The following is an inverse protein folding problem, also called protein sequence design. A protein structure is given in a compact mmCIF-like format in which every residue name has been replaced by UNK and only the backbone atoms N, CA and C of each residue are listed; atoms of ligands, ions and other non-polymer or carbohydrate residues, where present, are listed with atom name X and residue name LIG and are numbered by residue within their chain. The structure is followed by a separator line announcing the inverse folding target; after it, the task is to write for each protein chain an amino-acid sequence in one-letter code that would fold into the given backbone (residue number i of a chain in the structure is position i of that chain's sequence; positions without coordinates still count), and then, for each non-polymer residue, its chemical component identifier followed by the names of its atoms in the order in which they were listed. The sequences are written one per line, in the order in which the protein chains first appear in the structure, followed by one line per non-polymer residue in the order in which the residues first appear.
data_IF_104872397247
#
_entry.id   IF_104872397247
#
_cell.length_a   1.000
_cell.length_b   1.000
_cell.length_c   1.000
_cell.angle_alpha   90.00
_cell.angle_beta   90.00
_cell.angle_gamma   90.00
#
_symmetry.space_group_name_H-M   'P 1'
#
loop_
_entity.id
_entity.type
_entity.pdbx_description
1 polymer ?
#
# COMPACT_ATOMS: atom_id res chain seq x y z
N UNK A 1 10.63 12.55 20.32
CA UNK A 1 10.13 13.71 20.05
C UNK A 1 9.28 13.45 20.03
N UNK A 2 8.44 14.03 19.39
CA UNK A 2 6.67 14.22 19.83
C UNK A 2 5.56 12.95 19.10
N UNK A 3 5.31 12.18 19.82
CA UNK A 3 4.55 11.18 19.07
C UNK A 3 2.75 10.90 19.15
N UNK A 4 2.60 10.18 18.14
CA UNK A 4 0.79 9.57 18.03
C UNK A 4 0.71 8.69 17.60
N UNK A 5 -0.69 7.94 17.99
CA UNK A 5 -1.26 6.67 17.65
C UNK A 5 -1.48 6.22 16.60
N UNK A 6 -0.42 5.57 15.75
CA UNK A 6 -1.02 4.89 14.42
C UNK A 6 -1.77 3.82 14.25
N UNK A 7 -2.58 3.32 14.24
CA UNK A 7 -3.08 1.98 13.24
C UNK A 7 -3.09 1.87 11.66
N UNK A 8 -2.82 0.48 11.47
CA UNK A 8 -3.23 0.15 10.00
C UNK A 8 -4.10 -1.49 10.46
N UNK A 9 -5.11 -1.14 9.65
CA UNK A 9 -5.79 -2.27 10.14
C UNK A 9 -6.35 -3.00 8.28
N UNK A 10 -6.49 -4.21 8.65
CA UNK A 10 -6.59 -4.79 7.47
C UNK A 10 -8.13 -5.55 7.37
N UNK A 11 -9.17 -5.87 6.43
CA UNK A 11 -10.48 -6.69 6.71
C UNK A 11 -9.98 -7.91 7.97
N UNK A 12 -8.68 -8.76 7.13
CA UNK A 12 -8.66 -9.91 7.45
C UNK A 12 -7.96 -9.64 9.55
N UNK A 13 -7.15 -8.77 9.81
CA UNK A 13 -6.35 -8.76 10.73
C UNK A 13 -6.06 -6.82 10.74
N UNK A 14 -5.65 -6.60 12.46
CA UNK A 14 -4.84 -5.67 12.41
C UNK A 14 -3.35 -6.04 11.79
N UNK A 15 -2.97 -4.83 11.48
CA UNK A 15 -1.49 -5.35 10.62
C UNK A 15 -0.53 -4.71 11.34
N UNK A 16 -0.49 -3.35 12.27
CA UNK A 16 0.28 -2.33 12.99
C UNK A 16 -0.81 -1.70 14.53
N UNK A 17 -0.56 -1.36 15.51
CA UNK A 17 -0.93 -0.76 16.11
C UNK A 17 0.56 0.01 17.64
N UNK A 18 0.60 1.19 17.54
CA UNK A 18 1.37 1.55 18.31
C UNK A 18 2.03 3.05 18.05
N UNK A 19 2.88 4.06 18.83
CA UNK A 19 3.10 5.11 19.08
C UNK A 19 4.27 5.16 18.12
N UNK A 20 4.09 6.40 17.34
CA UNK A 20 5.10 7.12 15.94
C UNK A 20 5.66 8.08 15.88
N UNK A 21 6.55 8.58 15.53
CA UNK A 21 6.98 9.67 15.01
C UNK A 21 6.07 10.59 13.82
N UNK A 22 6.30 9.70 12.57
CA UNK A 22 5.85 10.34 11.54
C UNK A 22 5.97 8.71 10.69
N UNK A 23 4.58 8.87 9.84
CA UNK A 23 4.23 7.99 8.89
C UNK A 23 4.01 8.74 7.72
N UNK A 24 4.71 8.10 6.72
CA UNK A 24 4.26 8.33 4.94
C UNK A 24 3.63 7.51 4.33
N UNK A 25 2.77 8.27 3.48
CA UNK A 25 1.36 7.56 3.08
C UNK A 25 1.35 7.76 1.78
N UNK A 26 1.38 7.15 1.16
CA UNK A 26 0.78 7.36 -0.62
C UNK A 26 -0.53 7.14 -0.99
N UNK A 27 -1.14 8.85 -1.04
CA UNK A 27 -2.52 9.20 -1.30
C UNK A 27 -2.78 9.06 -2.72
N UNK A 28 -4.01 9.09 -3.47
CA UNK A 28 -4.15 9.47 -4.93
C UNK A 28 -3.70 10.88 -5.30
N UNK A 29 -3.20 12.11 -4.01
CA UNK A 29 -3.15 12.98 -5.08
C UNK A 29 -1.55 13.27 -5.02
N UNK A 30 -0.86 12.46 -4.03
CA UNK A 30 0.60 11.88 -3.68
C UNK A 30 1.14 11.66 -2.62
N UNK A 31 2.18 11.59 -2.53
CA UNK A 31 3.24 11.53 -0.85
C UNK A 31 3.06 12.19 -0.18
N UNK A 32 2.41 11.99 1.27
CA UNK A 32 2.52 12.99 2.26
C UNK A 32 2.43 12.23 3.24
N UNK A 33 3.06 13.24 4.36
CA UNK A 33 3.81 12.78 5.75
C UNK A 33 2.68 12.92 6.89
N UNK A 34 2.69 12.19 7.96
CA UNK A 34 1.97 12.29 8.58
C UNK A 34 2.54 12.43 10.35
N UNK A 35 2.65 13.67 10.68
CA UNK A 35 3.23 13.68 11.99
C UNK A 35 1.83 14.03 13.18
N UNK A 36 2.51 14.66 14.19
CA UNK A 36 2.36 14.83 15.73
C UNK A 36 1.20 16.31 15.29
N UNK A 37 0.05 16.15 15.66
CA UNK A 37 -1.11 17.62 15.14
C UNK A 37 -1.04 18.10 13.61
N UNK A 38 -0.78 16.96 13.02
CA UNK A 38 -1.30 16.98 11.47
C UNK A 38 -3.13 17.10 11.08
N UNK A 39 -3.57 18.33 10.56
CA UNK A 39 -4.71 18.54 10.34
C UNK A 39 -5.25 17.17 9.90
N UNK A 40 -6.93 17.62 10.46
CA UNK A 40 -7.89 16.28 9.49
C UNK A 40 -7.59 16.41 8.16
N UNK A 41 -7.59 14.96 8.03
CA UNK A 41 -7.79 14.52 6.52
C UNK A 41 -7.77 13.67 6.23
N UNK A 42 -9.18 13.20 5.06
CA UNK A 42 -9.41 11.67 5.05
C UNK A 42 -9.29 11.47 3.08
N UNK A 43 -8.19 10.70 3.10
CA UNK A 43 -7.96 10.55 1.63
C UNK A 43 -8.17 9.03 1.08
N UNK A 44 -7.85 8.96 -0.06
CA UNK A 44 -7.81 7.21 -0.62
C UNK A 44 -6.37 6.84 -1.06
N UNK A 45 -5.91 6.34 -0.43
CA UNK A 45 -4.62 5.39 -1.04
C UNK A 45 -4.22 4.87 -2.20
N UNK A 46 -3.48 4.66 -2.95
CA UNK A 46 -2.93 4.31 -4.02
C UNK A 46 -2.09 2.71 -3.56
N UNK A 47 -1.71 2.05 -4.87
CA UNK A 47 -0.76 0.77 -4.24
C UNK A 47 0.68 1.70 -4.31
N UNK A 48 1.33 1.52 -3.05
CA UNK A 48 2.52 2.11 -2.64
C UNK A 48 3.29 1.38 -0.82
N UNK A 49 4.26 1.70 -0.67
CA UNK A 49 4.80 1.66 0.20
C UNK A 49 4.60 2.79 1.26
N UNK A 50 3.91 2.28 2.82
CA UNK A 50 4.21 3.34 4.01
C UNK A 50 5.59 3.12 4.89
N UNK A 51 5.75 4.06 5.15
CA UNK A 51 7.06 4.06 5.86
C UNK A 51 6.72 4.92 7.13
N UNK A 52 6.78 3.72 8.28
CA UNK A 52 6.50 4.23 9.67
C UNK A 52 7.78 4.46 10.07
N UNK A 53 7.97 5.43 10.89
CA UNK A 53 9.24 6.15 11.71
C UNK A 53 8.84 5.92 13.39
N UNK A 54 9.09 4.58 13.88
CA UNK A 54 8.94 4.41 15.01
C UNK A 54 9.53 5.16 16.04
N UNK A 55 9.10 5.52 17.21
CA UNK A 55 10.27 5.87 18.32
C UNK A 55 11.47 5.05 18.52
N UNK A 56 12.45 5.87 18.59
CA UNK A 56 13.95 5.19 18.49
C UNK A 56 14.24 4.62 17.39
N UNK A 57 14.46 5.27 16.36
CA UNK A 57 14.59 5.48 15.20
C UNK A 57 14.76 3.75 14.16
N UNK A 58 13.67 3.26 15.26
CA UNK A 58 13.37 1.98 14.10
C UNK A 58 12.09 2.48 12.51
N UNK A 59 12.91 2.02 11.58
CA UNK A 59 12.29 2.53 10.23
C UNK A 59 11.34 0.85 9.65
N UNK A 60 9.87 0.78 9.49
CA UNK A 60 9.66 0.08 9.08
C UNK A 60 8.37 0.35 8.08
N UNK A 61 8.99 -0.51 7.22
CA UNK A 61 8.09 -0.59 5.42
C UNK A 61 6.98 -1.88 5.07
N UNK A 62 6.06 -1.09 5.08
CA UNK A 62 4.45 -2.16 4.68
C UNK A 62 4.22 -1.75 3.16
N UNK A 63 4.07 -2.57 2.46
CA UNK A 63 3.44 -2.40 1.45
C UNK A 63 2.00 -2.69 1.42
N UNK A 64 1.26 -1.58 0.43
CA UNK A 64 -0.20 -1.36 0.84
C UNK A 64 -0.54 -1.41 -0.65
N UNK A 65 -1.75 -2.04 -0.98
CA UNK A 65 -2.47 -2.01 -2.40
C UNK A 65 -3.66 -0.97 -2.15
N UNK A 66 -3.84 -0.42 -1.61
CA UNK A 66 -5.40 0.06 -1.47
C UNK A 66 -5.15 0.70 -0.40
N UNK A 67 -6.57 1.30 -0.12
CA UNK A 67 -7.37 1.47 1.03
C UNK A 67 -7.73 2.98 1.10
N UNK A 68 -8.13 3.30 2.72
CA UNK A 68 -8.37 4.97 2.75
C UNK A 68 -7.28 5.00 4.05
N UNK A 69 -7.27 6.49 4.29
CA UNK A 69 -6.29 6.99 5.51
C UNK A 69 -7.02 8.01 6.06
N UNK A 70 -7.10 7.49 6.89
CA UNK A 70 -8.03 8.90 8.58
C UNK A 70 -7.40 9.08 9.22
N UNK A 71 -6.98 10.84 8.89
CA UNK A 71 -6.50 11.70 10.24
C UNK A 71 -7.49 12.73 10.66
N UNK A 72 -7.52 11.66 12.14
CA UNK A 72 -8.59 12.22 12.99
C UNK A 72 -7.90 12.57 14.54
N UNK A 73 -6.65 13.08 15.11
CA UNK A 73 -5.85 12.93 16.50
C UNK A 73 -5.13 12.19 16.07
N UNK A 74 -5.71 11.14 15.90
CA UNK A 74 -4.99 10.42 15.63
C UNK A 74 -5.03 9.65 14.15
N UNK A 75 -3.72 8.47 13.52
CA UNK A 75 -3.78 8.22 12.20
C UNK A 75 -4.38 6.89 12.22
N UNK A 76 -5.60 6.32 11.57
CA UNK A 76 -5.74 5.25 11.21
C UNK A 76 -6.10 4.96 9.32
N UNK A 77 -5.18 3.63 9.19
CA UNK A 77 -5.22 3.03 7.61
C UNK A 77 -6.39 2.07 7.54
N UNK A 78 -7.32 2.35 6.56
CA UNK A 78 -7.63 0.91 6.41
C UNK A 78 -7.33 0.70 4.94
N UNK A 79 -6.82 -0.84 4.90
CA UNK A 79 -5.78 -0.75 3.73
C UNK A 79 -6.76 -2.04 3.27
N UNK A 80 -7.15 -2.16 1.84
CA UNK A 80 -7.64 -3.47 1.66
C UNK A 80 -6.88 -4.33 1.56
N UNK A 81 -5.83 -4.51 1.53
CA UNK A 81 -4.30 -5.56 1.30
C UNK A 81 -3.29 -4.44 1.81
N UNK A 82 -2.51 -5.34 2.81
CA UNK A 82 -1.14 -4.89 3.19
C UNK A 82 -0.11 -5.92 3.75
N UNK A 83 0.76 -6.00 3.15
CA UNK A 83 2.20 -6.74 4.07
C UNK A 83 3.58 -6.14 4.19
N UNK A 84 3.88 -7.03 4.81
CA UNK A 84 5.39 -6.36 5.07
C UNK A 84 6.33 -6.49 3.90
N UNK A 85 6.95 -5.39 3.47
CA UNK A 85 8.08 -5.59 2.04
C UNK A 85 8.79 -6.51 2.00
N UNK A 86 9.34 -7.21 3.14
CA UNK A 86 9.76 -8.44 3.28
C UNK A 86 9.25 -9.35 2.92
N UNK A 87 7.93 -10.07 2.86
CA UNK A 87 7.34 -10.45 2.58
C UNK A 87 6.65 -10.37 0.98
N UNK A 88 6.96 -9.62 0.30
CA UNK A 88 6.54 -9.55 -1.19
C UNK A 88 8.04 -9.87 -1.95
N UNK A 89 7.60 -10.86 -2.50
CA UNK A 89 8.39 -11.73 -3.70
C UNK A 89 8.37 -11.17 -4.66
N UNK A 90 9.10 -10.76 -4.96
CA UNK A 90 9.32 -9.89 -6.59
C UNK A 90 9.65 -11.44 -7.50
N UNK A 91 10.06 -12.53 -7.33
CA UNK A 91 9.55 -13.45 -8.25
C UNK A 91 8.26 -14.00 -8.37
N UNK A 92 7.42 -13.87 -7.19
CA UNK A 92 6.11 -14.55 -7.55
C UNK A 92 5.28 -13.26 -8.29
N UNK A 93 6.13 -12.42 -7.82
CA UNK A 93 5.03 -10.84 -8.73
C UNK A 93 5.37 -10.74 -10.01
N UNK A 94 6.61 -11.21 -10.53
CA UNK A 94 6.92 -11.63 -12.03
C UNK A 94 6.58 -12.90 -12.87
N UNK A 95 5.91 -14.25 -12.04
CA UNK A 95 5.78 -15.24 -12.46
C UNK A 95 3.65 -14.63 -12.63
N UNK A 96 3.30 -13.86 -11.63
CA UNK A 96 2.00 -13.74 -11.54
C UNK A 96 1.91 -12.94 -12.54
N UNK A 97 2.16 -11.43 -13.49
CA UNK A 97 2.56 -10.84 -14.65
C UNK A 97 2.71 -11.43 -15.49
N UNK A 98 3.41 -12.41 -15.77
CA UNK A 98 3.83 -13.28 -17.14
C UNK A 98 2.57 -14.05 -17.35
N UNK A 99 2.06 -15.43 -15.77
CA UNK A 99 0.96 -15.55 -16.38
C UNK A 99 0.14 -14.92 -16.65
N UNK A 100 -0.30 -13.71 -16.27
CA UNK A 100 -1.27 -12.44 -17.04
C UNK A 100 -1.12 -12.14 -18.28
N UNK A 101 0.34 -12.03 -18.78
CA UNK A 101 0.46 -11.69 -20.12
C UNK A 101 0.57 -12.73 -21.29
N UNK A 102 0.68 -14.05 -20.74
CA UNK A 102 -0.26 -15.38 -21.44
C UNK A 102 -1.29 -15.46 -21.29
N UNK A 103 -2.07 -15.51 -20.41
CA UNK A 103 -3.93 -15.51 -20.40
C UNK A 103 -4.36 -14.07 -21.79
N UNK A 104 -3.78 -12.83 -21.59
CA UNK A 104 -3.80 -11.92 -22.34
C UNK A 104 -3.62 -12.32 -23.80
N UNK A 105 -2.73 -12.99 -24.06
CA UNK A 105 -2.23 -13.68 -25.20
C UNK A 105 -3.67 -14.50 -25.77
N UNK A 106 -3.74 -15.34 -24.88
CA UNK A 106 -4.61 -16.34 -25.20
C UNK A 106 -6.43 -16.09 -24.96
N UNK A 107 -6.17 -15.26 -24.62
CA UNK A 107 -7.81 -14.16 -24.58
C UNK A 107 -8.31 -14.09 -25.75
N UNK A 108 -9.36 -14.79 -26.66
CA UNK A 108 -10.22 -14.94 -27.63
C UNK A 108 -11.66 -13.81 -27.35
N UNK A 109 -11.64 -13.19 -26.57
CA UNK A 109 -12.99 -12.39 -26.31
C UNK A 109 -12.56 -10.74 -25.88
N UNK A 110 -12.70 -9.63 -26.67
CA UNK A 110 -12.93 -8.40 -25.74
C UNK A 110 -13.17 -8.58 -24.56
N UNK A 111 -13.88 -8.62 -24.00
CA UNK A 111 -14.19 -9.04 -22.17
C UNK A 111 -13.15 -9.35 -21.10
N UNK A 112 -12.20 -10.29 -22.20
CA UNK A 112 -11.85 -11.35 -21.31
C UNK A 112 -10.17 -10.63 -21.34
N UNK A 113 -10.09 -9.76 -22.80
CA UNK A 113 -8.42 -8.53 -23.11
C UNK A 113 -8.62 -7.92 -21.83
N UNK A 114 -9.48 -6.89 -21.75
CA UNK A 114 -9.99 -5.64 -21.22
C UNK A 114 -9.44 -6.03 -19.54
N UNK A 115 -9.99 -7.28 -19.22
CA UNK A 115 -9.86 -7.78 -17.68
C UNK A 115 -8.61 -7.98 -17.54
N UNK A 116 -7.85 -8.84 -18.33
CA UNK A 116 -6.38 -9.23 -18.27
C UNK A 116 -5.38 -8.25 -18.62
N UNK A 117 -5.74 -7.28 -19.13
CA UNK A 117 -4.84 -5.41 -19.40
C UNK A 117 -5.20 -4.86 -18.19
N UNK A 118 -6.09 -4.92 -17.66
CA UNK A 118 -6.66 -4.11 -16.67
C UNK A 118 -5.65 -4.77 -15.15
N UNK A 119 -5.60 -6.01 -14.77
CA UNK A 119 -4.88 -6.82 -14.17
C UNK A 119 -3.32 -6.89 -14.54
N UNK A 120 -2.68 -7.02 -15.26
CA UNK A 120 -1.82 -6.37 -15.98
C UNK A 120 -1.06 -4.82 -15.72
N UNK A 121 -1.73 -3.97 -15.55
CA UNK A 121 -1.28 -2.58 -15.28
C UNK A 121 -1.60 -2.49 -13.76
N UNK A 122 -2.38 -3.20 -12.83
CA UNK A 122 -2.27 -3.24 -11.24
C UNK A 122 -1.42 -4.11 -11.18
N UNK A 123 -0.63 -5.23 -11.28
CA UNK A 123 0.73 -6.24 -11.10
C UNK A 123 1.67 -5.34 -11.36
N UNK A 124 1.83 -4.43 -12.67
CA UNK A 124 3.18 -3.76 -13.26
C UNK A 124 3.27 -2.48 -11.92
N UNK A 125 2.12 -1.89 -11.86
CA UNK A 125 2.06 -1.09 -10.90
C UNK A 125 2.68 -1.45 -9.51
N UNK A 126 2.39 -2.82 -9.43
CA UNK A 126 2.96 -3.39 -7.80
C UNK A 126 4.15 -3.65 -7.84
N UNK A 127 4.48 -4.13 -8.94
CA UNK A 127 6.16 -4.42 -9.30
C UNK A 127 6.82 -2.85 -9.37
N UNK A 128 6.40 -2.12 -9.96
CA UNK A 128 7.05 -0.54 -9.68
C UNK A 128 6.94 -0.09 -8.03
N UNK A 129 6.35 -0.22 -7.50
CA UNK A 129 5.99 -0.10 -5.84
C UNK A 129 7.30 -0.94 -5.02
N UNK A 130 7.80 -1.50 -6.11
CA UNK A 130 8.51 -2.87 -5.10
C UNK A 130 9.88 -1.96 -5.26
N UNK A 131 10.09 -1.61 -6.69
CA UNK A 131 11.59 -1.55 -6.99
C UNK A 131 11.96 0.11 -6.92
N UNK A 132 10.80 0.86 -6.39
CA UNK A 132 11.14 2.29 -5.95
C UNK A 132 11.62 2.19 -4.36
#
# INVERSE_FOLDING_TARGET
MATFHFELVSPEKLLYSGEVEAVVVPGIEGLFTVMKDHAPVMTVLKAGVIEIDEAANKKTKLFVRGGFADVAGSLTILAESAKPLEELNAAQLAQEIQNAEEDLADATSETAKKQASEKIDQLKELQAALAA
#
